data_IF_747383489772
#
_entry.id   IF_747383489772
#
_cell.length_a   1.000
_cell.length_b   1.000
_cell.length_c   1.000
_cell.angle_alpha   90.00
_cell.angle_beta   90.00
_cell.angle_gamma   90.00
#
_symmetry.space_group_name_H-M   'P 1'
#
loop_
_entity.id
_entity.type
_entity.pdbx_description
1 polymer ?
#
# COMPACT_ATOMS: atom_id res chain seq x y z
N UNK A 1 -46.77 -2.75 11.32
CA UNK A 1 -46.18 -3.93 11.61
C UNK A 1 -45.49 -4.09 10.12
N UNK A 2 -44.23 -3.83 9.93
CA UNK A 2 -43.24 -3.89 10.30
C UNK A 2 -42.11 -3.32 9.43
N UNK A 3 -41.28 -1.95 9.85
CA UNK A 3 -40.42 -1.19 8.77
C UNK A 3 -39.41 -2.12 8.79
N UNK A 4 -38.54 -3.22 8.04
CA UNK A 4 -37.27 -3.69 8.35
C UNK A 4 -36.48 -2.66 7.97
N UNK A 5 -36.22 -1.85 8.27
CA UNK A 5 -35.13 -0.70 7.65
C UNK A 5 -33.55 -1.68 8.30
N UNK A 6 -33.45 -2.82 8.14
CA UNK A 6 -31.43 -3.02 8.12
C UNK A 6 -31.10 -2.13 7.53
N UNK A 7 -30.65 -1.37 8.17
CA UNK A 7 -29.79 -0.17 8.56
C UNK A 7 -28.72 -0.49 8.90
N UNK A 8 -27.39 -1.24 8.28
CA UNK A 8 -25.81 -1.69 8.42
C UNK A 8 -26.04 -0.53 8.95
N UNK A 9 -25.29 -0.98 10.38
CA UNK A 9 -24.81 0.60 10.96
C UNK A 9 -23.26 0.09 10.80
N UNK A 10 -22.76 0.25 9.73
CA UNK A 10 -20.92 0.47 9.57
C UNK A 10 -20.65 0.87 10.90
N UNK A 11 -19.51 0.38 11.70
CA UNK A 11 -18.60 1.03 12.89
C UNK A 11 -18.37 2.23 12.47
N UNK A 12 -18.91 3.33 13.22
CA UNK A 12 -18.35 4.72 13.14
C UNK A 12 -16.96 4.78 12.89
N UNK A 13 -16.38 4.57 11.64
CA UNK A 13 -15.07 4.65 11.56
C UNK A 13 -14.28 5.83 11.79
N UNK A 14 -13.05 5.52 12.63
CA UNK A 14 -12.75 6.15 13.53
C UNK A 14 -11.27 6.98 13.01
N UNK A 15 -12.05 8.03 12.44
CA UNK A 15 -11.28 9.59 11.42
C UNK A 15 -10.77 10.14 12.56
N UNK A 16 -10.46 9.95 13.75
CA UNK A 16 -10.18 10.55 14.98
C UNK A 16 -8.51 11.32 15.09
N UNK A 17 -7.61 10.81 14.69
CA UNK A 17 -6.42 10.55 14.68
C UNK A 17 -5.82 10.51 13.01
N UNK A 18 -4.70 11.35 13.20
CA UNK A 18 -3.93 11.52 11.78
C UNK A 18 -3.21 9.65 11.93
N UNK A 19 -3.49 8.92 10.96
CA UNK A 19 -2.75 7.55 10.82
C UNK A 19 -0.73 8.26 11.47
N UNK A 20 -0.08 8.83 10.41
CA UNK A 20 0.92 9.15 10.78
C UNK A 20 1.73 9.20 12.10
N UNK A 21 0.58 9.99 13.15
CA UNK A 21 0.87 10.00 14.24
C UNK A 21 1.02 8.91 15.69
N UNK A 22 0.47 7.79 15.36
CA UNK A 22 0.44 6.43 15.90
C UNK A 22 1.08 5.61 15.54
N UNK A 23 1.66 5.46 14.44
CA UNK A 23 2.83 4.48 13.70
C UNK A 23 4.04 4.30 14.88
N UNK A 24 4.61 3.41 14.30
CA UNK A 24 5.78 2.79 15.14
C UNK A 24 6.49 3.85 15.14
N UNK A 25 7.41 3.89 16.35
CA UNK A 25 8.27 4.66 16.79
C UNK A 25 9.79 4.59 16.27
N UNK A 26 10.05 3.71 15.89
CA UNK A 26 11.10 2.99 14.99
C UNK A 26 11.27 4.36 14.16
N UNK A 27 12.69 4.94 13.99
CA UNK A 27 13.44 5.52 13.43
C UNK A 27 13.71 5.04 11.66
N UNK A 28 13.57 5.53 11.06
CA UNK A 28 13.58 5.69 9.48
C UNK A 28 14.95 4.99 9.19
N UNK A 29 15.85 5.02 9.72
CA UNK A 29 17.08 4.68 10.06
C UNK A 29 17.32 3.25 10.10
N UNK A 30 16.48 2.38 11.52
CA UNK A 30 16.17 1.46 12.15
C UNK A 30 15.62 0.51 11.11
N UNK A 31 14.66 1.08 10.41
CA UNK A 31 13.52 0.40 9.91
C UNK A 31 14.23 0.09 8.36
N UNK A 32 14.90 0.81 7.67
CA UNK A 32 16.12 0.40 6.24
C UNK A 32 17.22 -0.54 6.58
N UNK A 33 17.64 -0.66 8.08
CA UNK A 33 18.39 -1.50 8.37
C UNK A 33 17.74 -2.64 8.45
N UNK A 34 16.95 -3.08 8.97
CA UNK A 34 15.76 -4.39 9.32
C UNK A 34 15.18 -5.03 7.77
N UNK A 35 14.63 -4.03 7.03
CA UNK A 35 14.36 -4.11 5.54
C UNK A 35 15.77 -4.96 4.91
N UNK A 36 16.72 -4.16 4.70
CA UNK A 36 18.27 -4.26 4.07
C UNK A 36 18.64 -6.10 4.74
N UNK A 37 18.26 -5.93 6.02
CA UNK A 37 18.86 -7.49 6.65
C UNK A 37 17.84 -8.63 6.42
N UNK A 38 16.42 -8.14 6.01
CA UNK A 38 15.80 -9.61 5.54
C UNK A 38 15.74 -9.55 4.17
N UNK A 39 16.44 -9.22 3.32
CA UNK A 39 16.53 -9.00 1.81
C UNK A 39 17.79 -9.74 1.62
N UNK A 40 18.85 -9.56 2.93
CA UNK A 40 19.97 -10.30 2.60
C UNK A 40 19.67 -11.74 3.07
N UNK A 41 19.24 -11.44 4.09
CA UNK A 41 18.67 -12.90 4.44
C UNK A 41 18.22 -14.11 3.81
N UNK A 42 17.03 -13.57 2.94
CA UNK A 42 15.76 -14.65 2.57
C UNK A 42 16.51 -14.02 1.23
N UNK A 43 15.95 -15.16 0.13
CA UNK A 43 16.03 -15.36 -1.37
C UNK A 43 14.52 -14.66 -1.54
N UNK A 44 14.85 -13.50 -3.02
CA UNK A 44 13.75 -12.94 -3.53
C UNK A 44 12.02 -13.69 -3.65
N UNK A 45 12.69 -15.63 -4.41
CA UNK A 45 11.55 -16.05 -4.62
C UNK A 45 10.50 -16.36 -2.93
N UNK A 46 11.26 -16.93 -2.29
CA UNK A 46 10.77 -17.15 -0.49
C UNK A 46 10.77 -15.49 0.03
N UNK A 47 10.52 -14.51 -0.30
CA UNK A 47 10.18 -13.06 0.12
C UNK A 47 8.98 -13.38 -0.55
N UNK A 48 8.75 -13.69 -2.03
CA UNK A 48 7.77 -13.10 -2.77
C UNK A 48 6.74 -13.96 -2.71
N UNK A 49 6.97 -15.55 -1.86
CA UNK A 49 5.86 -16.06 -0.92
C UNK A 49 5.65 -16.11 -0.30
N UNK A 50 6.49 -15.52 0.77
CA UNK A 50 5.71 -14.59 2.16
C UNK A 50 4.63 -13.49 1.67
N UNK A 51 5.29 -12.78 0.50
CA UNK A 51 4.25 -11.49 0.29
C UNK A 51 2.50 -12.13 -0.29
N UNK A 52 2.44 -13.22 -0.51
CA UNK A 52 0.85 -13.49 -1.02
C UNK A 52 0.79 -14.66 0.01
N UNK A 53 1.65 -14.90 0.91
CA UNK A 53 1.24 -15.50 2.14
C UNK A 53 0.47 -14.22 3.02
N UNK A 54 0.85 -13.38 3.35
CA UNK A 54 0.57 -12.28 4.23
C UNK A 54 -0.99 -11.77 3.24
N UNK A 55 -0.70 -11.68 2.02
CA UNK A 55 -2.11 -10.97 1.50
C UNK A 55 -3.29 -11.80 1.55
N UNK A 56 -3.34 -13.29 1.69
CA UNK A 56 -4.34 -14.01 1.61
C UNK A 56 -4.49 -14.01 2.86
N UNK A 57 -3.55 -13.76 4.00
CA UNK A 57 -4.04 -14.07 5.15
C UNK A 57 -4.80 -12.81 5.73
N UNK A 58 -4.30 -11.42 5.25
CA UNK A 58 -5.55 -10.52 5.24
C UNK A 58 -6.88 -10.82 4.67
N UNK A 59 -6.97 -11.03 3.37
CA UNK A 59 -8.35 -11.23 3.00
C UNK A 59 -8.85 -12.15 3.85
N UNK A 60 -8.62 -13.33 4.69
CA UNK A 60 -8.87 -14.27 5.52
C UNK A 60 -9.36 -13.78 6.55
N UNK A 61 -8.85 -12.87 7.39
CA UNK A 61 -8.88 -11.83 8.58
C UNK A 61 -10.34 -11.30 7.95
N UNK A 62 -9.74 -10.56 6.90
CA UNK A 62 -11.68 -9.82 6.55
C UNK A 62 -12.72 -10.47 6.34
N UNK A 63 -12.37 -11.59 5.68
CA UNK A 63 -13.56 -12.28 5.76
C UNK A 63 -14.02 -13.40 7.12
N UNK A 64 -13.35 -13.44 8.13
CA UNK A 64 -13.65 -13.67 9.07
C UNK A 64 -14.33 -12.74 10.01
N UNK A 65 -13.66 -11.71 9.79
CA UNK A 65 -14.31 -10.22 10.27
C UNK A 65 -15.69 -10.17 10.21
N UNK A 66 -15.99 -9.89 8.87
CA UNK A 66 -17.23 -9.64 8.03
C UNK A 66 -18.35 -10.86 8.65
N UNK A 67 -17.79 -11.98 8.95
CA UNK A 67 -18.84 -13.19 9.59
C UNK A 67 -18.84 -13.11 11.06
N UNK A 68 -18.46 -11.96 11.65
CA UNK A 68 -18.01 -12.60 13.25
C UNK A 68 -17.36 -13.08 13.96
N UNK A 69 -16.45 -13.80 13.08
CA UNK A 69 -15.31 -14.91 13.53
C UNK A 69 -14.09 -14.35 13.84
N UNK A 70 -13.60 -13.12 13.37
CA UNK A 70 -12.69 -12.68 13.64
C UNK A 70 -12.80 -10.97 14.36
N UNK A 71 -11.44 -9.91 14.96
CA UNK A 71 -11.00 -8.98 15.90
C UNK A 71 -10.61 -7.85 14.96
N UNK A 72 -11.09 -6.58 15.40
CA UNK A 72 -10.32 -5.81 14.19
C UNK A 72 -8.63 -5.48 14.02
N UNK A 73 -8.68 -6.18 15.70
CA UNK A 73 -7.30 -6.87 15.99
C UNK A 73 -6.13 -7.82 14.76
N UNK A 74 -7.16 -8.35 14.75
CA UNK A 74 -6.85 -9.40 13.77
C UNK A 74 -6.26 -8.76 12.49
N UNK A 75 -7.04 -8.13 11.81
CA UNK A 75 -7.33 -7.09 10.77
C UNK A 75 -6.03 -6.45 10.40
N UNK A 76 -5.80 -5.45 11.96
CA UNK A 76 -4.69 -4.61 12.04
C UNK A 76 -3.25 -5.49 11.99
N UNK A 77 -3.43 -6.44 12.72
CA UNK A 77 -1.75 -7.84 12.33
C UNK A 77 -1.48 -7.73 10.92
N UNK A 78 -2.82 -8.68 10.57
CA UNK A 78 -2.28 -9.41 8.60
C UNK A 78 -2.29 -7.53 8.18
N UNK A 79 -2.65 -6.82 8.05
CA UNK A 79 -2.01 -5.10 7.85
C UNK A 79 -1.09 -4.07 7.68
N UNK A 80 -0.39 -5.33 8.90
CA UNK A 80 0.87 -4.74 9.30
C UNK A 80 2.17 -5.70 8.64
N UNK A 81 1.08 -7.03 8.71
CA UNK A 81 2.03 -7.67 7.97
C UNK A 81 2.87 -7.45 5.97
N UNK A 82 1.11 -7.22 5.80
CA UNK A 82 1.41 -6.81 4.46
C UNK A 82 2.47 -5.38 3.87
N UNK A 83 1.96 -4.64 4.93
CA UNK A 83 3.12 -3.10 4.99
C UNK A 83 4.09 -3.41 5.10
N UNK A 84 4.72 -3.97 5.87
CA UNK A 84 6.36 -5.08 5.93
C UNK A 84 6.60 -5.89 4.74
N UNK A 85 5.82 -6.52 4.28
CA UNK A 85 5.98 -7.53 2.86
C UNK A 85 6.50 -6.51 1.81
N UNK A 86 5.33 -5.37 1.55
CA UNK A 86 5.17 -4.28 0.56
C UNK A 86 6.68 -3.53 0.67
N UNK A 87 7.07 -3.04 1.44
CA UNK A 87 8.46 -2.44 2.06
C UNK A 87 9.15 -3.28 2.19
N UNK A 88 9.59 -4.60 1.77
CA UNK A 88 10.69 -5.46 1.26
C UNK A 88 10.59 -5.18 0.10
N UNK A 89 9.39 -5.33 -0.82
CA UNK A 89 9.27 -5.79 -2.14
C UNK A 89 9.73 -4.41 -2.94
N UNK A 90 9.24 -2.99 -1.92
CA UNK A 90 9.75 -1.84 -2.51
C UNK A 90 11.03 -1.74 -3.07
N UNK A 91 11.99 -2.41 -2.03
CA UNK A 91 13.26 -2.42 -1.68
C UNK A 91 14.02 -3.47 -2.90
N UNK A 92 13.48 -4.54 -3.43
CA UNK A 92 13.81 -5.56 -4.32
C UNK A 92 13.63 -5.11 -5.98
N UNK A 93 12.53 -4.29 -6.01
CA UNK A 93 11.86 -3.36 -7.19
C UNK A 93 12.56 -2.30 -7.49
N UNK A 94 11.88 -1.65 -6.42
CA UNK A 94 12.81 -0.37 -6.57
C UNK A 94 12.44 1.00 -6.05
N UNK A 95 12.67 1.01 -4.82
CA UNK A 95 12.21 1.92 -4.02
C UNK A 95 11.66 3.26 -4.30
N UNK A 96 12.79 3.86 -5.15
CA UNK A 96 12.63 5.05 -5.44
C UNK A 96 11.22 5.35 -6.88
N UNK A 97 10.74 4.32 -7.48
CA UNK A 97 9.66 3.98 -8.28
C UNK A 97 8.73 3.73 -7.90
N UNK A 98 8.44 2.99 -6.50
CA UNK A 98 7.20 2.76 -5.85
C UNK A 98 6.97 4.17 -5.90
N UNK A 99 7.91 4.71 -5.02
CA UNK A 99 7.77 6.21 -4.43
C UNK A 99 6.98 7.80 -4.72
N UNK A 100 7.62 7.30 -6.38
CA UNK A 100 7.07 8.05 -7.21
C UNK A 100 5.58 7.71 -7.78
N UNK A 101 4.91 6.57 -7.91
CA UNK A 101 4.01 5.59 -8.51
C UNK A 101 3.13 6.04 -7.26
N UNK A 102 3.40 5.83 -5.84
CA UNK A 102 2.45 6.15 -4.84
C UNK A 102 1.77 7.40 -4.83
N UNK A 103 3.06 8.59 -4.77
CA UNK A 103 2.87 10.09 -4.95
C UNK A 103 1.85 10.36 -5.52
N UNK A 104 2.39 9.83 -6.99
CA UNK A 104 1.09 10.29 -8.34
C UNK A 104 0.02 9.51 -8.21
N UNK A 105 -0.33 8.51 -7.45
CA UNK A 105 -1.60 7.58 -7.27
C UNK A 105 -2.24 9.21 -5.84
N UNK A 106 -1.54 8.67 -5.05
CA UNK A 106 -1.99 10.17 -4.28
C UNK A 106 -2.72 11.22 -4.76
N UNK A 107 -2.00 12.09 -5.43
CA UNK A 107 -2.47 13.65 -6.34
C UNK A 107 -3.69 12.82 -7.10
N UNK A 108 -3.78 11.78 -8.06
CA UNK A 108 -4.94 11.36 -8.57
C UNK A 108 -6.11 11.01 -7.72
N UNK A 109 -5.92 10.46 -6.48
CA UNK A 109 -6.84 10.55 -5.32
C UNK A 109 -7.47 11.95 -4.66
N UNK A 110 -6.61 12.68 -4.43
CA UNK A 110 -6.73 13.87 -4.15
C UNK A 110 -7.58 14.69 -4.99
N UNK A 111 -7.15 15.04 -6.04
CA UNK A 111 -7.91 15.44 -7.34
C UNK A 111 -9.56 14.95 -7.44
N UNK A 112 -9.87 13.76 -7.27
CA UNK A 112 -10.97 13.00 -7.36
C UNK A 112 -11.82 13.37 -6.13
N UNK A 113 -11.22 13.71 -4.85
CA UNK A 113 -11.69 14.01 -3.53
C UNK A 113 -11.96 15.78 -3.73
N UNK A 114 -11.33 16.31 -4.75
CA UNK A 114 -11.81 17.75 -4.61
C UNK A 114 -10.72 18.24 -3.74
N UNK A 115 -9.60 17.66 -3.17
CA UNK A 115 -8.57 17.97 -2.13
C UNK A 115 -7.17 18.67 -2.96
N UNK A 116 -7.07 19.41 -2.61
CA UNK A 116 -6.38 20.86 -3.09
C UNK A 116 -4.54 20.49 -2.94
N UNK A 117 -3.98 19.86 -3.23
CA UNK A 117 -2.62 19.34 -2.67
C UNK A 117 -1.55 20.49 -3.18
N UNK A 118 -0.81 21.62 -2.85
CA UNK A 118 -0.26 22.30 -2.11
C UNK A 118 1.21 21.64 -3.39
N UNK A 119 1.53 22.26 -4.52
CA UNK A 119 2.31 21.81 -5.16
C UNK A 119 4.03 21.58 -4.56
N UNK A 120 5.15 21.01 -4.02
CA UNK A 120 5.87 20.95 -3.51
C UNK A 120 6.61 22.38 -4.59
N UNK A 121 7.34 23.12 -3.06
CA UNK A 121 7.75 24.71 -4.05
C UNK A 121 9.45 24.83 -4.78
N UNK A 122 9.11 23.15 -5.96
CA UNK A 122 10.23 23.42 -6.84
C UNK A 122 10.03 22.33 -8.16
N UNK A 123 8.84 22.16 -8.23
CA UNK A 123 8.40 21.69 -9.68
C UNK A 123 8.12 22.91 -10.51
N UNK A 124 9.07 23.15 -11.14
CA UNK A 124 8.76 23.96 -12.55
C UNK A 124 8.34 23.20 -13.07
N UNK A 125 6.85 23.57 -14.19
CA UNK A 125 6.92 23.47 -15.51
C UNK A 125 6.85 21.87 -15.76
N UNK A 126 5.95 21.08 -15.19
CA UNK A 126 5.96 19.54 -15.61
C UNK A 126 4.72 18.99 -15.70
N UNK A 127 4.04 19.23 -16.57
CA UNK A 127 2.74 18.36 -16.88
C UNK A 127 3.05 17.12 -16.82
N UNK A 128 3.35 16.21 -15.67
CA UNK A 128 3.66 14.65 -15.37
C UNK A 128 2.68 13.58 -17.03
N UNK A 129 3.07 13.81 -17.61
CA UNK A 129 2.70 13.14 -19.21
C UNK A 129 2.77 11.50 -18.11
N UNK A 130 3.11 10.97 -17.62
CA UNK A 130 3.86 9.74 -16.67
C UNK A 130 2.67 8.69 -17.28
N UNK A 131 1.83 8.54 -17.70
CA UNK A 131 0.90 7.51 -18.29
C UNK A 131 1.52 7.12 -20.10
N UNK A 132 1.72 7.82 -20.89
CA UNK A 132 2.22 7.79 -21.98
C UNK A 132 3.65 7.58 -22.82
N UNK A 133 4.58 7.70 -21.87
CA UNK A 133 6.18 7.67 -21.69
C UNK A 133 6.28 6.14 -21.17
N UNK A 134 6.11 5.90 -19.90
CA UNK A 134 5.63 5.11 -18.83
C UNK A 134 5.09 3.86 -19.40
N UNK A 135 4.01 3.94 -19.60
CA UNK A 135 3.72 2.39 -20.69
C UNK A 135 3.59 1.95 -21.55
N UNK A 136 4.40 3.16 -22.80
CA UNK A 136 4.91 3.04 -23.81
C UNK A 136 6.32 2.72 -23.77
N UNK A 137 7.03 2.88 -22.90
CA UNK A 137 8.48 2.29 -22.77
C UNK A 137 8.15 0.60 -22.09
N UNK A 138 7.40 0.44 -21.60
CA UNK A 138 6.66 -0.69 -21.42
C UNK A 138 6.32 -2.13 -22.29
N UNK A 139 5.51 -1.58 -22.91
CA UNK A 139 5.04 -1.85 -24.11
C UNK A 139 5.81 -2.90 -25.59
N UNK A 140 7.22 -2.17 -25.59
CA UNK A 140 7.94 -2.68 -26.37
C UNK A 140 9.22 -3.67 -26.43
N UNK A 141 9.20 -4.63 -25.21
CA UNK A 141 9.86 -5.51 -24.53
C UNK A 141 9.42 -7.08 -24.11
N UNK A 142 8.14 -7.36 -24.86
CA UNK A 142 7.91 -8.39 -25.24
C UNK A 142 7.28 -8.63 -26.81
N UNK A 143 8.08 -9.23 -27.33
CA UNK A 143 7.98 -9.91 -28.84
C UNK A 143 9.52 -9.64 -29.52
N UNK A 144 10.79 -10.49 -29.04
CA UNK A 144 11.79 -10.43 -29.51
C UNK A 144 12.90 -10.93 -29.42
N UNK A 145 12.06 -13.00 -29.18
CA UNK A 145 13.36 -14.48 -29.83
C UNK A 145 12.39 -14.92 -30.54
N UNK A 146 13.69 -14.69 -31.56
CA UNK A 146 13.72 -15.75 -32.64
C UNK A 146 14.08 -17.27 -31.88
#
# INVERSE_FOLDING_TARGET
>A
MENNNTTTLDPEVPYGKPVLSSLPKMSDKEFDEIIKLAISTYVKEAQTMMLFEEMSELQNAICKLSRGRATVGDVCEEIADVMIMCFQMAQIYGVTRVEQLATFKMRRLADRLGYNIKAPASVKDGVFHGEDELLRSLSTKEGGAK
#
